data_IF_070867607821
#
_entry.id   IF_070867607821
#
_cell.length_a   1.000
_cell.length_b   1.000
_cell.length_c   1.000
_cell.angle_alpha   90.00
_cell.angle_beta   90.00
_cell.angle_gamma   90.00
#
_symmetry.space_group_name_H-M   'P 1'
#
loop_
_entity.id
_entity.type
_entity.pdbx_description
1 polymer ?
#
# COMPACT_ATOMS: atom_id res chain seq x y z
N UNK A 1 -8.36 18.94 -8.95
CA UNK A 1 -8.55 18.72 -7.43
C UNK A 1 -9.16 17.36 -7.41
N UNK A 2 -9.99 16.84 -7.87
CA UNK A 2 -10.18 15.21 -7.68
C UNK A 2 -9.89 14.18 -8.50
N UNK A 3 -9.15 14.28 -9.12
CA UNK A 3 -8.43 13.15 -9.88
C UNK A 3 -6.76 12.75 -9.29
N UNK A 4 -6.39 14.07 -8.47
CA UNK A 4 -5.10 13.27 -7.97
C UNK A 4 -6.11 12.45 -6.52
N UNK A 5 -6.77 13.44 -6.01
CA UNK A 5 -7.44 12.92 -4.44
C UNK A 5 -7.98 11.40 -4.83
N UNK A 6 -8.54 11.04 -6.00
CA UNK A 6 -9.39 9.47 -6.27
C UNK A 6 -8.16 8.99 -6.38
N UNK A 7 -7.08 9.08 -7.35
CA UNK A 7 -5.61 8.28 -7.36
C UNK A 7 -5.03 7.93 -6.22
N UNK A 8 -4.98 9.07 -5.19
CA UNK A 8 -4.80 8.37 -4.21
C UNK A 8 -5.37 7.42 -3.23
N UNK A 9 -6.71 7.83 -3.06
CA UNK A 9 -7.34 6.46 -2.26
C UNK A 9 -7.44 5.37 -3.37
N UNK A 10 -7.35 5.31 -4.54
CA UNK A 10 -7.60 3.97 -5.26
C UNK A 10 -6.26 3.25 -5.04
N UNK A 11 -4.68 4.27 -4.99
CA UNK A 11 -3.55 3.83 -4.92
C UNK A 11 -3.69 2.76 -3.45
N UNK A 12 -4.08 3.94 -2.03
CA UNK A 12 -4.24 3.41 -0.48
C UNK A 12 -5.14 1.93 -0.69
N UNK A 13 -6.03 1.83 -1.47
CA UNK A 13 -6.64 0.62 -1.62
C UNK A 13 -6.16 -0.82 -2.19
N UNK A 14 -5.03 0.15 -3.03
CA UNK A 14 -3.84 -1.30 -3.54
C UNK A 14 -3.36 -1.56 -3.07
N UNK A 15 -2.87 -1.36 -2.12
CA UNK A 15 -1.23 -1.20 -1.03
C UNK A 15 -1.63 -2.17 0.03
N UNK A 16 -3.10 -1.52 0.51
CA UNK A 16 -3.78 -2.60 1.34
C UNK A 16 -3.85 -4.15 0.75
N UNK A 17 -4.59 -3.95 -0.27
CA UNK A 17 -4.67 -5.37 -0.83
C UNK A 17 -3.14 -6.10 -1.02
N UNK A 18 -2.18 -5.10 -1.58
CA UNK A 18 -1.10 -5.95 -1.87
C UNK A 18 -0.38 -6.54 -0.54
N UNK A 19 -0.31 -5.78 0.34
CA UNK A 19 -0.03 -6.12 2.08
C UNK A 19 -0.73 -6.98 2.26
N UNK A 20 -2.10 -7.03 2.31
CA UNK A 20 -2.62 -8.75 2.74
C UNK A 20 -2.38 -9.73 2.01
N UNK A 21 -1.98 -9.67 0.74
CA UNK A 21 -1.66 -10.71 -0.47
C UNK A 21 -0.26 -11.27 0.11
N UNK A 22 0.64 -10.54 0.31
CA UNK A 22 2.17 -10.42 1.10
C UNK A 22 2.22 -10.88 1.86
N UNK A 23 1.14 -10.40 3.14
CA UNK A 23 1.11 -11.13 4.38
C UNK A 23 0.58 -12.40 4.34
N UNK A 24 -0.56 -13.32 3.55
CA UNK A 24 -0.63 -14.39 3.27
C UNK A 24 0.16 -15.05 2.83
N UNK A 25 1.10 -14.82 1.76
CA UNK A 25 2.55 -15.73 1.33
C UNK A 25 3.81 -15.70 2.60
N UNK A 26 3.50 -14.43 3.42
CA UNK A 26 4.63 -14.96 4.40
C UNK A 26 3.74 -16.12 5.11
N UNK A 27 2.60 -16.38 5.78
CA UNK A 27 2.33 -17.86 5.48
C UNK A 27 2.22 -18.84 5.53
N UNK A 28 2.45 -18.94 3.93
CA UNK A 28 2.68 -20.02 2.86
C UNK A 28 4.24 -20.28 2.86
N UNK A 29 4.65 -19.36 2.87
CA UNK A 29 6.29 -19.58 2.40
C UNK A 29 7.41 -18.41 2.77
N UNK A 30 7.53 -18.53 3.92
CA UNK A 30 8.67 -17.64 4.29
C UNK A 30 9.69 -17.43 3.00
N UNK A 31 9.77 -16.36 2.09
CA UNK A 31 10.52 -16.24 1.23
C UNK A 31 11.16 -14.73 1.67
N UNK A 32 12.31 -14.51 0.90
CA UNK A 32 12.88 -12.86 0.93
C UNK A 32 11.78 -12.15 0.00
N UNK A 33 11.44 -12.29 -0.86
CA UNK A 33 10.30 -11.63 -1.43
C UNK A 33 9.29 -11.14 -1.12
N UNK A 34 8.83 -12.11 -0.59
CA UNK A 34 7.46 -11.73 0.47
C UNK A 34 7.80 -11.10 1.76
N UNK A 35 8.81 -11.19 2.56
CA UNK A 35 8.76 -9.87 3.62
C UNK A 35 8.99 -8.56 2.60
N UNK A 36 9.89 -9.10 1.56
CA UNK A 36 9.99 -7.55 1.00
C UNK A 36 8.76 -6.82 0.16
N UNK A 37 7.66 -7.70 -0.11
CA UNK A 37 6.60 -7.12 -0.82
C UNK A 37 5.72 -6.94 0.34
N UNK A 38 5.94 -7.89 1.36
CA UNK A 38 4.79 -6.82 2.56
C UNK A 38 5.43 -5.66 3.11
N UNK A 39 7.04 -5.11 3.21
CA UNK A 39 7.23 -4.08 3.57
C UNK A 39 6.98 -3.01 2.53
N UNK A 40 7.01 -3.28 1.42
CA UNK A 40 7.02 -1.86 0.55
C UNK A 40 5.67 -1.81 0.41
N UNK A 41 4.59 -2.87 0.25
CA UNK A 41 3.14 -2.63 0.91
C UNK A 41 2.91 -1.64 1.84
N UNK A 42 3.37 -1.78 3.32
CA UNK A 42 3.47 -0.64 4.37
C UNK A 42 4.31 0.57 4.03
N UNK A 43 5.11 0.62 3.25
CA UNK A 43 5.71 2.20 2.34
C UNK A 43 4.72 2.59 1.79
N UNK A 44 3.94 1.70 0.87
CA UNK A 44 3.11 2.06 0.20
C UNK A 44 1.87 2.80 0.76
N UNK A 45 1.41 1.99 1.62
CA UNK A 45 -0.15 2.68 2.33
C UNK A 45 0.46 4.01 3.30
N UNK A 46 1.26 4.28 3.65
CA UNK A 46 2.09 5.16 4.69
C UNK A 46 2.09 6.41 3.41
N UNK A 47 2.72 6.12 2.25
CA UNK A 47 2.87 7.22 1.12
C UNK A 47 1.37 7.56 0.67
N UNK A 48 0.65 6.26 0.10
CA UNK A 48 -1.06 6.71 -0.05
C UNK A 48 -1.74 8.20 0.85
N UNK A 49 -1.30 7.49 2.10
CA UNK A 49 -1.84 8.41 3.14
C UNK A 49 -1.68 9.88 3.31
N UNK A 50 -0.03 10.23 3.23
CA UNK A 50 0.70 10.91 3.25
C UNK A 50 -0.09 12.27 1.55
N UNK A 51 0.11 11.46 0.89
CA UNK A 51 -0.30 12.24 -0.32
C UNK A 51 -2.39 12.39 -0.38
N UNK A 52 -2.60 11.37 0.92
CA UNK A 52 -4.17 12.21 0.61
C UNK A 52 -4.18 13.29 1.89
N UNK A 53 -3.31 13.63 2.76
CA UNK A 53 -3.37 15.03 4.21
C UNK A 53 -2.79 15.94 2.82
N UNK A 54 -2.17 15.95 2.46
CA UNK A 54 -1.10 17.01 1.25
C UNK A 54 -2.39 17.42 0.34
N UNK A 55 -3.20 16.49 -0.10
CA UNK A 55 -4.08 17.11 -1.39
C UNK A 55 -5.47 17.49 -0.53
N UNK A 56 -5.27 17.21 0.88
CA UNK A 56 -6.55 18.06 1.72
C UNK A 56 -6.36 19.40 1.91
N UNK A 57 -4.87 19.58 1.86
CA UNK A 57 -4.54 21.41 2.72
C UNK A 57 -4.70 21.98 1.35
#
# INVERSE_FOLDING_TARGET
MNHALLGSYLFLIGSILFTINSFIDLFKEISFYSISAFCGGILFIIGSYLFIIDAKK
#
